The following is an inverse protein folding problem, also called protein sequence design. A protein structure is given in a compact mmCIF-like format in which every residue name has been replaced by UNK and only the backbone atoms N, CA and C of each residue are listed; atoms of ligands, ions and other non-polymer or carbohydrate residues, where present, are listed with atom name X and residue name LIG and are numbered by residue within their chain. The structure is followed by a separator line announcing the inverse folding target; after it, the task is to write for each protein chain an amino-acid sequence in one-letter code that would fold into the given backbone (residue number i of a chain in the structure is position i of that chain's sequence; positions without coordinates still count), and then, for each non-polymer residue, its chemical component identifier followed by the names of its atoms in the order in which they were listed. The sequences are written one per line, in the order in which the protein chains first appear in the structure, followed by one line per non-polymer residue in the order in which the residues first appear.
data_IF_220053566878
#
_entry.id   IF_220053566878
#
_cell.length_a   1.000
_cell.length_b   1.000
_cell.length_c   1.000
_cell.angle_alpha   90.00
_cell.angle_beta   90.00
_cell.angle_gamma   90.00
#
_symmetry.space_group_name_H-M   'P 1'
#
loop_
_entity.id
_entity.type
_entity.pdbx_description
1 polymer ?
#
# COMPACT_ATOMS: atom_id res chain seq x y z
N UNK A 1 26.58 2.52 7.05
CA UNK A 1 26.43 3.89 5.78
C UNK A 1 25.87 3.06 4.85
N UNK A 2 24.45 4.31 4.56
CA UNK A 2 24.12 4.26 3.13
C UNK A 2 24.55 4.86 1.71
N UNK A 3 23.97 4.31 1.01
CA UNK A 3 24.66 4.67 -0.83
C UNK A 3 23.96 5.66 -0.76
N UNK A 4 24.34 7.11 -1.45
CA UNK A 4 23.46 8.13 -1.52
C UNK A 4 24.05 8.75 -2.78
N UNK A 5 23.56 9.74 -4.03
CA UNK A 5 23.27 9.89 -4.91
C UNK A 5 22.84 11.09 -5.20
N UNK A 6 23.15 12.32 -6.43
CA UNK A 6 22.46 13.56 -7.11
C UNK A 6 21.45 12.86 -7.56
N UNK A 7 19.96 13.05 -7.23
CA UNK A 7 19.01 12.63 -8.32
C UNK A 7 18.35 14.18 -8.34
N UNK A 8 17.60 14.46 -9.23
CA UNK A 8 16.40 15.57 -9.12
C UNK A 8 16.91 16.86 -9.27
N UNK A 9 18.52 16.70 -9.62
CA UNK A 9 18.95 18.47 -9.40
C UNK A 9 19.31 19.63 -8.12
N UNK A 10 19.81 18.13 -7.56
CA UNK A 10 20.31 18.51 -5.88
C UNK A 10 21.61 18.99 -5.56
N UNK A 11 21.55 20.10 -5.06
CA UNK A 11 22.74 20.43 -4.66
C UNK A 11 24.10 19.53 -3.64
N UNK A 12 23.33 18.55 -3.19
CA UNK A 12 23.56 17.90 -1.93
C UNK A 12 23.44 16.23 -2.14
N UNK A 13 24.22 15.49 -2.05
CA UNK A 13 23.45 13.69 -2.48
C UNK A 13 22.52 13.65 -0.77
N UNK A 14 21.33 13.18 -1.18
CA UNK A 14 20.33 13.24 -0.21
C UNK A 14 19.75 12.06 -1.15
N UNK A 15 19.52 11.60 -1.97
CA UNK A 15 18.27 10.39 -2.36
C UNK A 15 19.38 9.08 -2.63
N UNK A 16 18.96 8.50 -1.16
CA UNK A 16 19.24 6.72 -0.88
C UNK A 16 18.84 6.06 -1.98
N UNK A 17 19.91 5.31 -1.89
CA UNK A 17 19.01 4.03 -3.23
C UNK A 17 19.67 2.72 -3.02
N UNK A 18 18.68 2.18 -3.69
CA UNK A 18 19.66 0.23 -3.55
C UNK A 18 19.45 -0.05 -5.11
N UNK A 19 21.07 0.05 -5.64
CA UNK A 19 20.98 -0.08 -7.08
C UNK A 19 20.38 0.72 -8.09
N UNK A 20 19.99 0.52 -9.14
CA UNK A 20 18.71 0.87 -9.86
C UNK A 20 17.64 -0.54 -9.25
N UNK A 21 17.41 -0.41 -8.32
CA UNK A 21 15.89 -1.56 -8.42
C UNK A 21 15.24 -0.70 -6.78
N UNK A 22 15.54 0.49 -6.30
CA UNK A 22 15.54 0.91 -4.83
C UNK A 22 13.99 0.70 -4.59
N UNK A 23 13.18 0.89 -5.24
CA UNK A 23 11.37 0.40 -5.44
C UNK A 23 11.02 -1.01 -5.24
N UNK A 24 11.66 -1.83 -5.96
CA UNK A 24 11.63 -3.36 -5.69
C UNK A 24 12.48 -3.32 -4.49
N UNK A 25 13.89 -3.32 -3.83
CA UNK A 25 14.20 -3.41 -2.70
C UNK A 25 13.07 -2.88 -1.72
N UNK A 26 12.63 -2.04 -1.84
CA UNK A 26 11.64 -1.47 -0.39
C UNK A 26 10.64 -2.39 -0.26
N UNK A 27 9.88 -2.13 -1.05
CA UNK A 27 8.48 -3.47 -1.33
C UNK A 27 8.93 -4.16 -0.55
N UNK A 28 9.50 -5.31 -1.14
CA UNK A 28 9.97 -6.53 -0.50
C UNK A 28 10.57 -6.50 0.68
N UNK A 29 11.16 -5.93 0.92
CA UNK A 29 11.38 -5.29 2.56
C UNK A 29 10.14 -5.40 3.62
N UNK A 30 9.30 -4.56 3.09
CA UNK A 30 7.84 -4.09 3.23
C UNK A 30 6.91 -5.46 3.61
N UNK A 31 6.94 -6.24 2.24
CA UNK A 31 6.40 -7.13 2.65
C UNK A 31 6.40 -8.56 3.00
N UNK A 32 8.08 -8.24 3.49
CA UNK A 32 8.53 -9.90 4.29
C UNK A 32 8.26 -9.25 5.71
N UNK A 33 7.84 -7.85 6.48
CA UNK A 33 7.79 -7.33 7.40
C UNK A 33 6.30 -7.70 7.89
N UNK A 34 5.61 -7.51 6.88
CA UNK A 34 3.92 -7.54 7.02
C UNK A 34 3.87 -9.04 7.12
N UNK A 35 4.41 -10.31 6.24
CA UNK A 35 4.04 -11.52 6.44
C UNK A 35 4.85 -11.84 8.11
N UNK A 36 5.76 -11.08 8.32
CA UNK A 36 6.77 -11.70 10.05
C UNK A 36 5.46 -11.12 11.34
N UNK A 37 4.96 -10.00 11.03
CA UNK A 37 3.70 -9.60 11.62
C UNK A 37 1.98 -10.04 12.06
N UNK A 38 1.92 -10.96 10.72
CA UNK A 38 0.98 -11.68 10.01
C UNK A 38 -0.25 -10.73 9.83
N UNK A 39 -0.15 -9.52 9.09
CA UNK A 39 -0.83 -8.77 8.66
C UNK A 39 -1.58 -9.40 7.22
N UNK A 40 -3.04 -8.96 7.18
CA UNK A 40 -3.94 -10.28 6.17
C UNK A 40 -3.77 -9.40 5.34
N UNK A 41 -3.32 -9.91 3.96
CA UNK A 41 -3.41 -9.48 2.56
C UNK A 41 -4.29 -10.15 1.96
N UNK A 42 -5.10 -9.20 1.39
CA UNK A 42 -6.08 -9.39 0.58
C UNK A 42 -6.26 -8.90 -0.82
N UNK A 43 -5.43 -9.65 -1.70
CA UNK A 43 -5.27 -9.42 -3.12
C UNK A 43 -6.39 -9.45 -4.21
N UNK A 44 -6.55 -9.30 -5.28
CA UNK A 44 -7.20 -8.73 -6.08
C UNK A 44 -8.91 -8.37 -5.68
N UNK A 45 -8.73 -7.68 -4.65
CA UNK A 45 -10.12 -6.69 -4.08
C UNK A 45 -10.03 -6.05 -5.10
N UNK A 46 -10.71 -5.52 -5.63
CA UNK A 46 -11.31 -3.74 -6.63
C UNK A 46 -12.11 -3.29 -5.90
N UNK A 47 -11.84 -2.21 -4.69
CA UNK A 47 -12.62 -1.57 -3.57
C UNK A 47 -13.31 -0.47 -5.16
N UNK A 48 -14.98 -0.70 -4.81
CA UNK A 48 -15.78 0.57 -6.14
C UNK A 48 -16.59 1.78 -5.15
N UNK A 49 -16.74 1.37 -3.84
CA UNK A 49 -17.11 2.24 -3.21
C UNK A 49 -16.81 2.64 -1.55
N UNK A 50 -16.91 3.58 -0.85
CA UNK A 50 -16.56 3.59 0.70
C UNK A 50 -18.01 3.33 1.33
N UNK A 51 -18.12 2.95 2.20
CA UNK A 51 -18.93 2.48 3.40
C UNK A 51 -19.30 3.96 4.54
N UNK A 52 -20.08 4.94 3.71
CA UNK A 52 -19.92 6.00 4.81
C UNK A 52 -21.72 5.96 5.17
N UNK A 53 -21.74 6.71 6.46
CA UNK A 53 -23.10 6.79 6.88
C UNK A 53 -22.87 8.02 8.33
N UNK A 54 -23.48 9.04 7.65
CA UNK A 54 -23.72 10.31 8.65
C UNK A 54 -22.51 11.19 8.92
N UNK A 55 -21.11 11.25 7.43
CA UNK A 55 -20.60 11.94 7.25
C UNK A 55 -18.97 10.71 7.89
N UNK A 56 -19.59 9.33 8.40
CA UNK A 56 -18.26 8.69 8.99
C UNK A 56 -18.56 7.55 8.29
N UNK A 57 -17.27 7.37 7.80
CA UNK A 57 -16.85 5.82 6.85
C UNK A 57 -16.43 5.39 7.91
N UNK A 58 -16.97 3.71 7.61
CA UNK A 58 -17.02 2.24 8.27
C UNK A 58 -16.78 1.34 7.54
N UNK A 59 -15.86 1.46 6.71
CA UNK A 59 -15.61 0.80 5.51
C UNK A 59 -15.33 0.50 4.26
N UNK A 60 -15.25 -0.25 3.33
CA UNK A 60 -15.53 -0.60 1.92
C UNK A 60 -16.23 -1.35 1.02
N UNK A 61 -16.20 -1.32 0.39
CA UNK A 61 -17.60 -2.32 -0.49
C UNK A 61 -16.46 -2.67 -2.03
N UNK A 62 -16.11 -4.25 -1.83
CA UNK A 62 -15.11 -4.14 -2.62
C UNK A 62 -16.02 -5.59 -3.48
N UNK A 63 -15.18 -5.89 -4.78
CA UNK A 63 -15.22 -7.45 -5.14
C UNK A 63 -13.86 -8.02 -5.52
N UNK A 64 -14.03 -9.75 -5.50
CA UNK A 64 -12.42 -10.04 -6.30
C UNK A 64 -12.58 -10.05 -7.67
N UNK A 65 -11.58 -9.47 -8.38
CA UNK A 65 -11.87 -9.61 -9.51
C UNK A 65 -11.55 -10.89 -10.21
N UNK A 66 -10.68 -12.00 -9.77
CA UNK A 66 -11.15 -13.12 -10.03
C UNK A 66 -12.45 -14.42 -10.20
N UNK A 67 -12.95 -13.54 -9.02
CA UNK A 67 -14.17 -14.43 -9.12
C UNK A 67 -15.34 -13.95 -8.72
N UNK A 68 -15.55 -12.71 -8.83
CA UNK A 68 -16.84 -11.85 -9.06
C UNK A 68 -17.28 -11.55 -7.35
N UNK A 69 -16.86 -12.38 -6.35
CA UNK A 69 -17.39 -12.12 -4.83
C UNK A 69 -17.04 -11.00 -4.26
N UNK A 70 -18.52 -10.54 -3.74
CA UNK A 70 -18.88 -9.86 -2.80
C UNK A 70 -18.65 -9.04 -1.82
N UNK A 71 -17.83 -8.46 -0.97
CA UNK A 71 -17.41 -8.21 -0.26
C UNK A 71 -17.46 -6.70 0.53
N UNK A 72 -18.32 -6.46 1.77
CA UNK A 72 -18.29 -5.61 2.80
C UNK A 72 -17.93 -5.75 3.84
N UNK A 73 -16.27 -5.00 3.86
CA UNK A 73 -15.43 -4.61 4.72
C UNK A 73 -15.19 -3.81 5.63
N UNK A 74 -16.17 -4.32 6.78
CA UNK A 74 -16.05 -3.29 7.86
C UNK A 74 -14.94 -2.94 8.82
N UNK A 75 -14.99 -1.67 9.26
CA UNK A 75 -13.76 -1.06 9.50
C UNK A 75 -14.06 0.20 10.39
N UNK A 76 -13.47 0.37 11.95
CA UNK A 76 -13.91 1.54 12.56
C UNK A 76 -12.93 2.36 12.08
N UNK A 77 -11.44 2.32 11.22
CA UNK A 77 -10.74 3.00 10.17
C UNK A 77 -10.12 2.70 8.59
N UNK A 78 -10.26 3.35 7.82
CA UNK A 78 -10.34 3.18 6.17
C UNK A 78 -9.39 4.06 5.73
N UNK A 79 -8.28 3.54 5.08
CA UNK A 79 -7.13 4.67 4.66
C UNK A 79 -7.01 4.13 3.62
N UNK A 80 -6.95 4.85 2.60
CA UNK A 80 -6.99 5.14 1.36
C UNK A 80 -5.07 5.57 0.78
N UNK A 81 -4.71 4.24 0.25
CA UNK A 81 -3.58 4.41 -0.32
C UNK A 81 -3.19 4.01 -1.85
N UNK A 82 -3.90 4.09 -2.57
CA UNK A 82 -4.23 3.42 -4.14
C UNK A 82 -3.38 4.43 -5.39
N UNK A 83 -2.10 4.90 -4.74
CA UNK A 83 -1.34 5.83 -5.89
C UNK A 83 -0.41 6.05 -5.25
#
# INVERSE_FOLDING_TARGET
RLDQRFFGAHTYRRTCYAGDYTGRAMLQTLLQRVQHLNIPLLENQYVVSLLVTEGKCFGAFAFDQQSGQRTAFEADAVILCTG
#
